data_IF_559762594835
#
_entry.id   IF_559762594835
#
_cell.length_a   1.000
_cell.length_b   1.000
_cell.length_c   1.000
_cell.angle_alpha   90.00
_cell.angle_beta   90.00
_cell.angle_gamma   90.00
#
_symmetry.space_group_name_H-M   'P 1'
#
loop_
_entity.id
_entity.type
_entity.pdbx_description
1 polymer ?
#
# COMPACT_ATOMS: atom_id res chain seq x y z
N UNK A 1 -24.32 14.97 1.84
CA UNK A 1 -23.25 15.25 2.21
C UNK A 1 -22.34 14.76 2.32
N UNK A 2 -21.70 13.84 1.05
CA UNK A 2 -20.73 13.15 1.29
C UNK A 2 -19.76 12.89 3.03
N UNK A 3 -19.87 12.09 3.67
CA UNK A 3 -19.23 11.95 4.68
C UNK A 3 -17.63 11.71 4.33
N UNK A 4 -16.74 12.14 3.98
CA UNK A 4 -15.74 12.00 3.42
C UNK A 4 -14.36 11.51 4.82
N UNK A 5 -14.63 10.31 4.83
CA UNK A 5 -14.09 9.00 5.57
C UNK A 5 -12.82 9.83 5.93
N UNK A 6 -11.92 10.00 6.25
CA UNK A 6 -10.73 10.25 6.41
C UNK A 6 -9.60 9.51 6.01
N UNK A 7 -9.48 9.45 4.57
CA UNK A 7 -7.87 9.08 3.86
C UNK A 7 -6.94 9.51 4.44
N UNK A 8 -5.77 8.32 4.75
CA UNK A 8 -4.53 8.60 4.77
C UNK A 8 -3.61 7.70 3.75
N UNK A 9 -2.21 8.13 3.85
CA UNK A 9 -1.16 7.54 2.95
C UNK A 9 -1.24 6.08 3.03
N UNK A 10 -1.27 5.62 2.44
CA UNK A 10 -0.51 4.38 2.30
C UNK A 10 0.58 3.69 2.66
N UNK A 11 0.67 3.55 3.83
CA UNK A 11 2.07 3.06 4.21
C UNK A 11 2.61 1.85 3.27
N UNK A 12 2.46 0.96 2.94
CA UNK A 12 3.02 -0.07 1.77
C UNK A 12 3.52 0.54 0.66
N UNK A 13 3.14 1.83 -0.39
CA UNK A 13 3.19 2.39 -1.40
C UNK A 13 4.31 3.44 -1.01
N UNK A 14 3.64 4.13 0.12
CA UNK A 14 4.05 5.59 0.69
C UNK A 14 3.26 6.52 0.09
N UNK A 15 2.29 6.14 -0.85
CA UNK A 15 1.22 7.02 -1.84
C UNK A 15 1.07 6.70 -3.25
N UNK A 16 2.19 6.31 -3.58
CA UNK A 16 2.63 5.89 -5.15
C UNK A 16 1.46 5.61 -6.00
N UNK A 17 0.50 4.48 -4.89
CA UNK A 17 -0.18 3.58 -5.76
C UNK A 17 0.45 2.10 -6.01
N UNK A 18 1.45 1.89 -5.83
CA UNK A 18 2.28 0.86 -7.24
C UNK A 18 3.84 0.41 -6.51
N UNK A 19 4.31 -0.47 -6.74
CA UNK A 19 5.72 -0.76 -6.19
C UNK A 19 6.29 -1.76 -7.22
N UNK A 20 7.59 -1.42 -7.18
CA UNK A 20 8.29 -2.06 -8.19
C UNK A 20 8.95 -3.09 -7.99
N UNK A 21 8.81 -4.08 -8.56
CA UNK A 21 9.21 -5.77 -8.37
C UNK A 21 10.90 -5.24 -9.65
N UNK A 22 11.95 -6.13 -8.28
CA UNK A 22 13.49 -5.69 -9.25
C UNK A 22 13.37 -6.93 -10.07
N UNK A 23 13.79 -6.44 -11.11
CA UNK A 23 13.72 -7.62 -12.46
C UNK A 23 15.49 -7.43 -12.89
N UNK A 24 15.83 -8.40 -12.53
CA UNK A 24 17.47 -8.52 -13.48
C UNK A 24 17.06 -8.09 -15.07
N UNK A 25 18.37 -7.63 -15.58
CA UNK A 25 18.41 -6.98 -16.93
C UNK A 25 17.13 -5.95 -16.93
N UNK A 26 16.23 -5.05 -16.03
CA UNK A 26 15.42 -3.88 -16.48
C UNK A 26 15.80 -2.97 -15.21
N UNK A 27 16.33 -2.14 -16.00
CA UNK A 27 16.66 -0.89 -15.02
C UNK A 27 15.32 -0.04 -14.48
N UNK A 28 14.19 -0.25 -15.39
CA UNK A 28 13.30 0.51 -14.68
C UNK A 28 12.12 -0.51 -13.53
N UNK A 29 12.17 -1.29 -13.71
CA UNK A 29 11.23 -2.33 -12.91
C UNK A 29 10.12 -2.23 -13.43
N UNK A 30 8.88 -3.38 -12.99
CA UNK A 30 7.47 -3.58 -13.41
C UNK A 30 7.01 -3.13 -12.79
N UNK A 31 5.84 -2.08 -12.46
CA UNK A 31 5.09 -1.62 -11.96
C UNK A 31 3.96 -2.37 -11.40
N UNK A 32 3.71 -2.70 -10.24
CA UNK A 32 2.70 -3.64 -9.45
C UNK A 32 2.04 -2.41 -9.02
N UNK A 33 0.25 -2.89 -9.45
CA UNK A 33 -0.56 -1.99 -8.26
C UNK A 33 -0.55 -2.61 -6.96
N UNK A 34 -0.25 -1.98 -6.42
CA UNK A 34 -0.65 -1.26 -4.50
C UNK A 34 -1.37 -2.37 -4.27
N UNK A 35 -1.42 -3.85 -3.50
CA UNK A 35 -3.06 -4.35 -3.08
C UNK A 35 -3.56 -3.44 -1.58
N UNK A 36 -2.80 -3.18 -1.07
CA UNK A 36 -3.46 -2.36 -0.04
C UNK A 36 -4.15 -1.39 -0.14
N UNK A 37 -3.58 -0.72 -1.33
CA UNK A 37 -4.44 0.49 -1.64
C UNK A 37 -5.06 0.68 -3.22
N UNK A 38 -5.20 -0.59 -3.80
CA UNK A 38 -5.64 -0.87 -5.10
C UNK A 38 -5.26 0.13 -6.05
N UNK A 39 -3.78 0.55 -6.15
CA UNK A 39 -3.79 1.68 -7.08
C UNK A 39 -3.98 3.10 -6.70
N UNK A 40 -4.58 3.67 -5.59
CA UNK A 40 -4.97 4.66 -5.23
C UNK A 40 -4.08 5.62 -4.31
N UNK A 41 -3.10 4.89 -4.08
CA UNK A 41 -2.55 5.47 -2.87
C UNK A 41 -3.00 5.63 -2.19
N UNK A 42 -3.91 5.74 -1.47
CA UNK A 42 -4.43 6.04 -0.12
C UNK A 42 -5.71 5.13 0.44
N UNK A 43 -5.79 4.89 2.00
CA UNK A 43 -6.24 4.14 2.11
C UNK A 43 -7.32 4.64 3.67
N UNK A 44 -8.03 4.16 4.28
CA UNK A 44 -9.21 4.03 4.97
C UNK A 44 -8.61 4.26 6.50
N UNK A 45 -8.68 4.40 7.93
CA UNK A 45 -8.34 3.94 8.81
C UNK A 45 -8.46 2.76 9.26
N UNK A 46 -9.22 2.63 8.69
CA UNK A 46 -9.84 0.73 8.73
C UNK A 46 -8.66 -0.04 8.38
N UNK A 47 -8.25 -0.35 6.92
CA UNK A 47 -7.37 -0.65 6.29
C UNK A 47 -5.88 -0.32 6.49
N UNK A 48 -5.48 1.12 7.67
CA UNK A 48 -4.59 0.73 7.97
C UNK A 48 -4.36 0.17 9.28
N UNK A 49 -5.52 -0.09 9.79
CA UNK A 49 -5.52 -0.78 10.99
C UNK A 49 -5.34 -2.34 10.74
N UNK A 50 -5.93 -3.02 9.33
CA UNK A 50 -5.45 -4.03 9.46
C UNK A 50 -4.43 -4.60 8.55
N UNK A 51 -3.22 -3.57 7.56
CA UNK A 51 -1.90 -3.53 7.42
C UNK A 51 -1.04 -3.18 8.36
N UNK A 52 -1.56 -3.21 10.09
CA UNK A 52 -0.69 -2.87 11.03
C UNK A 52 -0.54 -4.09 11.53
N UNK A 53 -1.91 -4.92 11.60
CA UNK A 53 -1.68 -5.85 12.25
C UNK A 53 -1.55 -7.25 11.49
N UNK A 54 -1.18 -7.10 10.18
CA UNK A 54 -1.15 -8.20 9.66
C UNK A 54 0.76 -8.26 9.71
N UNK A 55 1.39 -6.54 9.62
CA UNK A 55 2.78 -6.30 9.49
C UNK A 55 3.46 -7.19 11.09
N UNK A 56 2.69 -6.87 11.96
CA UNK A 56 2.85 -7.39 13.41
C UNK A 56 2.95 -9.16 13.65
N UNK A 57 1.79 -9.41 12.38
CA UNK A 57 2.10 -10.74 12.56
C UNK A 57 3.26 -11.58 11.51
N UNK A 58 3.73 -10.51 10.94
CA UNK A 58 4.75 -11.50 9.88
C UNK A 58 6.43 -10.97 10.23
N UNK A 59 5.79 -9.45 11.27
CA UNK A 59 7.71 -9.92 11.72
C UNK A 59 7.86 -9.99 13.11
N UNK A 60 6.99 -11.29 13.54
CA UNK A 60 7.14 -11.92 14.86
C UNK A 60 8.46 -13.42 14.05
N UNK A 61 8.50 -13.21 13.01
CA UNK A 61 9.18 -14.63 12.65
C UNK A 61 10.88 -13.77 12.37
#
# INVERSE_FOLDING_TARGET
>A
MESRRPQLLCQECGGSGEHYDYVPGDPCGIPFVCGWCEGTGLVTPYIRGQWLKYKRYYNRL
#
